data_IF_758296196451
#
_entry.id   IF_758296196451
#
_cell.length_a   1.000
_cell.length_b   1.000
_cell.length_c   1.000
_cell.angle_alpha   90.00
_cell.angle_beta   90.00
_cell.angle_gamma   90.00
#
_symmetry.space_group_name_H-M   'P 1'
#
loop_
_entity.id
_entity.type
_entity.pdbx_description
1 polymer ?
#
# COMPACT_ATOMS: atom_id res chain seq x y z
N UNK A 1 37.29 -3.42 -3.52
CA UNK A 1 36.94 -1.89 -2.90
C UNK A 1 35.00 -1.71 -2.58
N UNK A 2 34.64 -2.60 -1.66
CA UNK A 2 33.26 -2.28 -1.12
C UNK A 2 32.70 -0.82 -1.50
N UNK A 3 31.45 -0.65 -1.90
CA UNK A 3 31.18 0.70 -2.40
C UNK A 3 31.39 1.15 -0.86
N UNK A 4 31.32 2.91 -0.90
CA UNK A 4 31.43 3.91 0.44
C UNK A 4 29.83 3.85 0.12
N UNK A 5 29.39 3.50 1.93
CA UNK A 5 28.20 4.00 2.29
C UNK A 5 28.17 4.80 2.74
N UNK A 6 27.31 5.44 2.25
CA UNK A 6 27.03 7.36 2.93
C UNK A 6 25.20 7.34 3.58
N UNK A 7 25.07 7.88 4.60
CA UNK A 7 23.92 7.95 5.15
C UNK A 7 23.82 9.64 5.77
N UNK A 8 23.16 10.09 5.08
CA UNK A 8 22.43 11.29 4.92
C UNK A 8 20.77 11.76 6.46
N UNK A 9 21.55 12.82 6.97
CA UNK A 9 20.33 13.09 7.75
C UNK A 9 20.01 14.61 7.72
N UNK A 10 18.15 14.70 7.48
CA UNK A 10 17.69 16.09 7.54
C UNK A 10 17.37 16.21 6.09
N UNK A 11 16.37 17.14 5.61
CA UNK A 11 15.49 17.84 4.40
C UNK A 11 16.51 18.54 4.06
N UNK A 12 15.89 19.41 2.37
CA UNK A 12 16.00 20.65 2.11
C UNK A 12 15.61 21.62 3.00
N UNK A 13 14.80 21.55 3.72
CA UNK A 13 14.76 22.88 4.64
C UNK A 13 15.56 22.99 5.70
N UNK A 14 16.06 21.99 6.31
CA UNK A 14 17.08 22.03 7.76
C UNK A 14 18.07 21.90 7.07
N UNK A 15 18.58 21.65 5.76
CA UNK A 15 19.94 21.10 5.37
C UNK A 15 20.45 19.76 5.61
N UNK A 16 20.96 19.24 4.56
CA UNK A 16 21.54 17.79 4.61
C UNK A 16 23.03 17.37 4.85
N UNK A 17 22.82 16.43 6.18
CA UNK A 17 24.10 16.67 6.77
C UNK A 17 24.38 14.90 6.73
N UNK A 18 25.84 15.08 6.10
CA UNK A 18 26.31 13.36 5.97
C UNK A 18 26.97 13.25 7.60
N UNK A 19 26.34 11.85 7.88
CA UNK A 19 26.66 11.02 9.63
C UNK A 19 27.68 9.93 9.47
N UNK A 20 28.29 9.39 8.51
CA UNK A 20 29.01 8.85 8.14
C UNK A 20 30.01 8.35 9.34
N UNK A 21 30.78 9.60 9.63
CA UNK A 21 31.53 9.64 10.91
C UNK A 21 31.08 8.92 12.17
N UNK A 22 29.36 9.21 12.27
CA UNK A 22 28.90 8.82 13.36
C UNK A 22 28.37 7.12 13.67
N UNK A 23 28.76 6.45 12.51
CA UNK A 23 28.15 5.28 12.60
C UNK A 23 28.83 4.45 12.91
N UNK A 24 28.54 3.51 14.36
CA UNK A 24 28.73 2.34 14.90
C UNK A 24 28.44 1.17 13.94
N UNK A 25 26.79 1.28 13.96
CA UNK A 25 26.09 0.19 12.75
C UNK A 25 25.34 0.45 12.49
N UNK A 26 25.18 0.29 11.32
CA UNK A 26 23.59 0.13 10.39
C UNK A 26 23.08 -0.50 10.08
N UNK A 27 21.50 -1.03 10.03
CA UNK A 27 21.13 -2.33 9.61
C UNK A 27 19.97 -1.72 8.81
N UNK A 28 19.77 -1.77 6.87
CA UNK A 28 18.62 -1.45 6.48
C UNK A 28 17.83 -3.08 6.22
N UNK A 29 16.83 -3.47 6.45
CA UNK A 29 15.87 -4.23 6.05
C UNK A 29 14.66 -3.66 4.52
N UNK A 30 15.23 -3.76 3.56
CA UNK A 30 14.08 -4.03 2.34
C UNK A 30 13.22 -5.09 2.62
N UNK A 31 11.93 -4.77 2.21
CA UNK A 31 10.93 -5.29 1.90
C UNK A 31 9.92 -5.43 1.25
N UNK A 32 9.57 -6.42 0.84
CA UNK A 32 8.20 -6.17 -0.64
C UNK A 32 7.58 -7.77 -0.44
N UNK A 33 6.02 -8.03 -1.03
CA UNK A 33 5.94 -9.10 -1.67
C UNK A 33 5.26 -9.09 -3.06
N UNK A 34 5.26 -10.49 -3.65
CA UNK A 34 5.07 -10.50 -5.09
C UNK A 34 3.84 -10.25 -5.46
N UNK A 35 2.68 -9.91 -4.50
CA UNK A 35 1.27 -9.38 -5.10
C UNK A 35 0.47 -8.78 -4.00
N UNK A 36 1.54 -8.08 -3.22
CA UNK A 36 0.88 -7.23 -1.88
C UNK A 36 -0.10 -7.89 -0.94
N UNK A 37 0.36 -9.41 -0.72
CA UNK A 37 -0.94 -9.86 0.43
C UNK A 37 -0.83 -8.89 1.45
N UNK A 38 0.35 -8.13 1.91
CA UNK A 38 0.69 -7.30 2.74
C UNK A 38 2.04 -6.59 2.06
N UNK A 39 1.73 -4.96 2.89
CA UNK A 39 2.75 -4.25 2.66
C UNK A 39 3.85 -4.13 3.20
N UNK A 40 4.84 -5.08 3.48
CA UNK A 40 5.87 -4.53 4.72
C UNK A 40 6.55 -3.28 4.57
N UNK A 41 6.67 -2.59 5.34
CA UNK A 41 7.29 -1.45 5.89
C UNK A 41 8.81 -1.83 5.66
N UNK A 42 9.91 -1.43 4.97
CA UNK A 42 11.37 -1.46 5.10
C UNK A 42 11.83 -0.44 5.93
N UNK A 43 12.87 -0.70 7.00
CA UNK A 43 13.65 -0.01 8.32
C UNK A 43 14.90 -0.02 8.39
N UNK A 44 15.58 1.44 8.73
CA UNK A 44 17.04 1.54 8.79
C UNK A 44 17.07 1.95 10.66
N UNK A 45 17.88 1.23 10.98
CA UNK A 45 18.41 1.03 12.34
C UNK A 45 19.56 1.35 12.56
N UNK A 46 20.05 2.60 13.03
CA UNK A 46 21.58 3.47 13.76
C UNK A 46 21.96 3.10 15.72
N UNK A 47 22.71 2.40 15.18
CA UNK A 47 23.98 2.89 16.67
C UNK A 47 24.63 3.67 15.84
N UNK A 48 24.91 4.89 16.50
CA UNK A 48 25.97 6.06 16.25
C UNK A 48 26.17 6.64 17.81
N UNK A 49 27.59 7.04 17.61
CA UNK A 49 28.52 7.64 18.46
C UNK A 49 28.96 9.43 17.80
N UNK A 50 28.28 10.08 18.89
CA UNK A 50 28.54 11.46 18.96
C UNK A 50 29.41 12.30 19.58
N UNK A 51 30.30 11.72 19.72
CA UNK A 51 31.61 12.19 21.09
C UNK A 51 32.13 13.46 20.22
N UNK A 52 32.09 13.27 19.06
CA UNK A 52 32.93 14.86 18.12
C UNK A 52 31.58 15.73 18.21
N UNK A 53 30.48 15.74 18.51
CA UNK A 53 29.44 16.76 18.65
C UNK A 53 28.78 16.79 19.41
N UNK A 54 29.37 18.37 20.00
CA UNK A 54 28.18 18.68 21.22
C UNK A 54 26.55 19.37 20.44
N UNK A 55 26.30 18.67 21.68
CA UNK A 55 24.12 18.91 21.24
C UNK A 55 23.51 18.46 19.97
N UNK A 56 23.97 17.47 19.28
CA UNK A 56 23.35 17.03 18.33
C UNK A 56 22.46 16.29 18.52
N UNK A 57 21.02 16.33 18.33
CA UNK A 57 19.65 16.03 18.67
C UNK A 57 18.73 15.32 17.36
N UNK A 58 18.57 14.22 17.37
CA UNK A 58 17.75 13.63 16.45
C UNK A 58 16.29 14.03 16.00
N UNK A 59 15.73 14.60 15.27
CA UNK A 59 13.99 14.47 15.20
C UNK A 59 13.63 13.77 14.58
N UNK A 60 12.36 13.06 15.32
CA UNK A 60 10.88 12.85 14.28
C UNK A 60 10.84 12.91 13.11
N UNK A 61 10.35 12.01 12.73
CA UNK A 61 9.74 12.46 11.06
C UNK A 61 10.86 12.96 10.17
N UNK A 62 11.91 13.12 10.57
CA UNK A 62 13.05 13.85 9.70
C UNK A 62 13.51 12.51 8.96
N UNK A 63 13.98 12.95 7.63
CA UNK A 63 14.47 11.69 6.47
C UNK A 63 15.95 11.26 6.94
N UNK A 64 15.80 10.06 6.73
CA UNK A 64 17.29 9.37 6.32
C UNK A 64 17.44 9.08 5.02
N UNK A 65 18.44 9.34 4.50
CA UNK A 65 18.45 8.58 3.30
C UNK A 65 20.44 7.82 3.36
N UNK A 66 20.16 6.83 2.89
CA UNK A 66 21.19 5.63 2.49
C UNK A 66 21.69 5.31 0.87
N UNK A 67 22.99 5.81 1.16
CA UNK A 67 23.36 5.33 -0.29
C UNK A 67 24.36 4.20 -0.65
N UNK A 68 24.70 3.53 -1.51
CA UNK A 68 25.99 2.85 -1.89
C UNK A 68 26.12 3.42 -3.29
N UNK A 69 27.98 4.17 -2.23
CA UNK A 69 28.51 5.39 -3.83
C UNK A 69 27.52 6.29 -3.99
N UNK A 70 27.06 6.45 -4.79
CA UNK A 70 26.18 7.47 -5.75
C UNK A 70 24.12 7.29 -5.93
N UNK A 71 24.25 6.03 -5.77
CA UNK A 71 22.92 5.58 -5.86
C UNK A 71 22.17 4.91 -4.62
N UNK A 72 20.87 5.30 -4.47
CA UNK A 72 20.06 5.10 -3.35
C UNK A 72 19.91 3.81 -3.34
N UNK A 73 20.15 3.49 -1.72
CA UNK A 73 19.64 2.02 -1.09
C UNK A 73 17.98 2.32 -0.59
N UNK A 74 17.69 3.18 0.13
CA UNK A 74 16.74 3.69 0.83
C UNK A 74 16.65 5.08 1.48
N UNK A 75 15.25 5.65 1.14
CA UNK A 75 14.85 6.62 2.13
C UNK A 75 13.87 6.29 3.24
N UNK A 76 14.09 6.90 4.47
CA UNK A 76 13.54 6.71 5.83
C UNK A 76 13.28 7.58 6.59
N UNK A 77 12.24 7.73 7.51
CA UNK A 77 11.48 8.68 8.18
C UNK A 77 11.95 8.01 10.04
N UNK A 78 12.97 9.00 10.74
CA UNK A 78 12.93 8.67 12.21
C UNK A 78 11.88 8.60 12.61
N UNK A 79 11.26 6.92 13.15
CA UNK A 79 10.53 6.92 14.43
C UNK A 79 10.78 7.10 15.59
N UNK A 80 11.78 6.64 16.20
CA UNK A 80 12.40 6.85 17.27
C UNK A 80 14.06 7.72 17.40
N UNK A 81 14.18 8.51 18.15
CA UNK A 81 15.66 8.54 18.39
C UNK A 81 15.92 8.59 20.05
N UNK A 82 16.18 7.41 20.31
CA UNK A 82 16.88 7.09 21.96
C UNK A 82 18.39 7.15 22.31
N UNK A 83 18.88 8.58 23.04
CA UNK A 83 20.17 8.37 23.86
C UNK A 83 20.52 7.51 24.55
N UNK A 84 21.37 6.53 24.77
CA UNK A 84 21.62 5.39 25.76
C UNK A 84 22.92 5.21 26.41
N UNK A 85 23.87 6.16 26.08
CA UNK A 85 24.72 7.02 27.16
C UNK A 85 24.83 8.82 26.80
N UNK A 86 25.82 9.17 27.22
CA UNK A 86 26.58 10.18 26.95
C UNK A 86 26.52 10.60 25.52
N UNK A 87 26.71 9.52 25.11
CA UNK A 87 27.68 9.86 23.41
C UNK A 87 27.11 9.19 22.36
N UNK A 88 25.98 7.66 22.70
CA UNK A 88 25.08 7.25 22.11
C UNK A 88 23.55 7.44 21.77
N UNK A 89 23.35 7.26 20.52
CA UNK A 89 22.05 7.00 20.14
C UNK A 89 21.82 5.96 19.31
N UNK A 90 20.39 5.72 19.53
CA UNK A 90 19.66 4.38 18.65
C UNK A 90 18.88 4.98 18.33
N UNK A 91 18.93 5.10 16.79
CA UNK A 91 17.70 5.60 15.70
C UNK A 91 17.38 4.46 15.04
N UNK A 92 15.61 4.44 14.75
CA UNK A 92 15.15 3.76 14.14
C UNK A 92 14.02 4.55 13.38
N UNK A 93 14.09 4.07 12.20
CA UNK A 93 13.09 4.41 10.84
C UNK A 93 12.71 3.47 9.84
N UNK A 94 11.35 4.44 9.43
CA UNK A 94 10.42 3.45 8.76
C UNK A 94 10.42 4.46 7.36
N UNK A 95 10.17 3.58 6.27
CA UNK A 95 9.95 4.13 4.84
C UNK A 95 8.44 4.49 5.19
N UNK A 96 7.82 5.22 3.51
CA UNK A 96 6.74 5.80 3.04
C UNK A 96 5.62 4.77 3.64
N UNK A 97 5.84 3.20 3.05
CA UNK A 97 4.82 2.80 3.70
C UNK A 97 4.71 2.20 4.93
N UNK A 98 5.80 2.16 6.05
CA UNK A 98 5.50 2.30 7.41
C UNK A 98 4.64 3.69 7.70
N UNK A 99 5.09 4.66 7.21
CA UNK A 99 4.82 5.91 7.49
C UNK A 99 2.99 6.27 6.95
N UNK A 100 2.36 5.60 6.12
CA UNK A 100 1.22 4.90 5.67
C UNK A 100 0.21 4.73 6.64
N UNK A 101 0.97 4.25 7.85
CA UNK A 101 -0.14 3.85 9.14
C UNK A 101 -0.42 5.08 9.64
N UNK A 102 0.05 6.26 9.58
CA UNK A 102 -0.26 6.98 10.64
C UNK A 102 -1.59 8.31 9.73
N UNK A 103 -1.73 7.26 8.36
CA UNK A 103 -1.95 8.45 7.25
C UNK A 103 -3.67 7.39 7.07
N UNK A 104 -4.78 8.43 7.18
CA UNK A 104 -6.54 8.30 7.05
C UNK A 104 -6.50 8.09 5.57
N UNK A 105 -7.39 6.87 5.56
CA UNK A 105 -7.99 7.03 4.22
C UNK A 105 -9.97 6.83 4.68
N UNK A 106 -10.57 7.45 3.89
CA UNK A 106 -11.58 7.75 4.62
C UNK A 106 -12.48 6.74 3.72
N UNK A 107 -12.44 5.87 2.96
CA UNK A 107 -12.99 4.66 1.96
C UNK A 107 -13.75 5.46 0.77
N UNK A 108 -13.64 5.07 -0.03
CA UNK A 108 -14.43 5.22 -1.26
C UNK A 108 -14.85 4.48 -2.39
N UNK A 109 -16.29 4.74 -3.00
CA UNK A 109 -16.33 3.60 -4.04
C UNK A 109 -15.85 4.40 -5.58
N UNK A 110 -15.46 3.36 -6.36
CA UNK A 110 -14.70 3.88 -7.41
C UNK A 110 -15.83 3.09 -8.89
N UNK A 111 -15.77 3.97 -9.92
CA UNK A 111 -16.66 3.15 -10.87
C UNK A 111 -16.01 3.75 -11.84
N UNK A 112 -15.21 2.19 -12.61
CA UNK A 112 -14.79 2.34 -14.18
C UNK A 112 -13.74 3.43 -14.37
N UNK A 113 -12.94 3.88 -13.12
CA UNK A 113 -11.53 4.64 -12.87
C UNK A 113 -10.55 4.05 -13.27
N UNK A 114 -9.39 4.99 -13.97
CA UNK A 114 -8.25 4.43 -14.56
C UNK A 114 -7.21 4.16 -12.97
N UNK A 115 -6.43 3.15 -13.11
CA UNK A 115 -5.72 3.09 -11.71
C UNK A 115 -4.53 3.92 -11.72
N UNK A 116 -4.10 4.69 -12.18
CA UNK A 116 -4.00 6.17 -11.99
C UNK A 116 -4.38 7.28 -11.68
N UNK A 117 -5.91 7.36 -11.54
CA UNK A 117 -6.56 7.93 -11.26
C UNK A 117 -6.62 8.09 -9.52
N UNK A 118 -7.21 6.56 -9.53
CA UNK A 118 -7.73 6.04 -8.19
C UNK A 118 -6.14 6.06 -7.62
N UNK A 119 -5.03 6.04 -7.86
CA UNK A 119 -3.98 6.51 -7.01
C UNK A 119 -3.98 7.56 -6.59
N UNK A 120 -3.69 8.83 -7.51
CA UNK A 120 -4.16 10.14 -7.43
C UNK A 120 -4.83 10.64 -6.46
N UNK A 121 -5.98 10.26 -6.21
CA UNK A 121 -6.62 10.09 -5.10
C UNK A 121 -6.46 9.69 -3.60
N UNK A 122 -5.86 8.57 -3.72
CA UNK A 122 -5.30 7.82 -2.70
C UNK A 122 -4.26 8.72 -2.29
N UNK A 123 -3.50 9.34 -2.75
CA UNK A 123 -2.25 9.76 -2.37
C UNK A 123 -2.46 11.17 -2.02
N UNK A 124 -3.54 11.91 -2.75
CA UNK A 124 -3.93 13.51 -2.40
C UNK A 124 -3.75 14.10 -1.13
N UNK A 125 -3.14 15.03 -0.75
CA UNK A 125 -3.06 15.54 0.30
C UNK A 125 -2.10 14.72 1.39
N UNK A 126 -1.32 13.40 0.87
CA UNK A 126 -0.45 12.89 1.72
C UNK A 126 1.17 13.54 1.21
N UNK A 127 1.69 14.00 0.43
CA UNK A 127 2.85 14.15 -0.31
C UNK A 127 4.17 13.10 0.20
N UNK A 128 3.06 12.38 -0.46
CA UNK A 128 4.20 11.22 -0.88
C UNK A 128 4.12 10.58 -2.46
N UNK A 129 5.50 11.06 -2.46
CA UNK A 129 5.74 10.44 -4.32
C UNK A 129 5.35 8.87 -4.75
N UNK A 130 4.67 9.13 -5.65
CA UNK A 130 4.52 7.75 -6.03
C UNK A 130 5.09 7.52 -7.44
N UNK A 131 4.96 6.37 -8.27
CA UNK A 131 5.60 5.94 -9.57
C UNK A 131 4.45 4.34 -9.67
N UNK A 132 4.10 4.43 -11.06
CA UNK A 132 3.04 2.93 -11.05
C UNK A 132 3.61 3.17 -12.45
N UNK A 133 4.02 1.72 -13.00
CA UNK A 133 4.33 1.37 -14.88
C UNK A 133 3.58 1.53 -15.53
N UNK A 134 3.55 1.32 -16.78
CA UNK A 134 2.54 2.15 -17.70
C UNK A 134 1.19 1.05 -17.87
N UNK A 135 1.81 -0.03 -17.42
CA UNK A 135 0.50 -1.38 -17.87
C UNK A 135 -0.45 -0.97 -16.78
N UNK A 136 0.32 -0.78 -15.44
CA UNK A 136 -1.02 -1.17 -14.36
C UNK A 136 -1.24 0.09 -14.27
N UNK A 137 -0.74 1.51 -14.69
CA UNK A 137 -1.79 2.87 -14.93
C UNK A 137 -3.15 2.66 -15.67
N UNK A 138 -3.27 1.85 -16.33
CA UNK A 138 -3.85 1.72 -17.68
C UNK A 138 -5.38 0.55 -17.09
N UNK A 139 -4.92 -0.01 -15.74
CA UNK A 139 -6.04 -0.96 -15.51
C UNK A 139 -7.39 0.14 -15.09
N UNK A 140 -8.04 -0.62 -15.11
CA UNK A 140 -9.79 0.03 -15.04
C UNK A 140 -10.43 -0.69 -13.40
N UNK A 141 -10.15 0.43 -12.50
CA UNK A 141 -10.53 0.16 -11.46
C UNK A 141 -12.12 -0.09 -10.86
N UNK A 142 -12.82 -0.41 -10.63
CA UNK A 142 -14.57 -0.53 -10.05
C UNK A 142 -14.64 -1.10 -8.59
N UNK A 143 -15.08 -0.71 -8.08
CA UNK A 143 -15.55 -1.48 -6.61
C UNK A 143 -15.16 -0.32 -5.08
N UNK A 144 -15.27 -0.53 -3.95
CA UNK A 144 -15.11 0.11 -2.94
C UNK A 144 -13.99 -0.58 -2.01
N UNK A 145 -13.00 0.88 -2.18
CA UNK A 145 -11.94 0.44 -1.00
C UNK A 145 -12.35 0.92 0.11
N UNK A 146 -11.76 0.08 1.31
CA UNK A 146 -12.42 0.23 2.85
C UNK A 146 -11.72 1.31 3.49
N UNK A 147 -12.74 2.61 4.33
CA UNK A 147 -11.85 2.84 5.51
C UNK A 147 -10.81 2.63 6.38
N UNK A 148 -9.84 3.35 6.33
CA UNK A 148 -8.73 2.41 7.01
C UNK A 148 -8.00 3.61 6.66
N UNK A 149 -5.96 3.10 6.71
CA UNK A 149 -4.86 3.64 7.01
C UNK A 149 -4.78 3.87 5.49
N UNK A 150 -4.25 4.80 4.93
CA UNK A 150 -3.64 4.48 3.64
C UNK A 150 -2.66 3.56 3.18
N UNK A 151 -1.71 2.73 3.67
CA UNK A 151 -1.17 1.66 3.81
C UNK A 151 -2.34 0.68 3.56
N UNK A 152 -3.51 0.38 4.26
CA UNK A 152 -4.45 -0.83 4.24
C UNK A 152 -5.36 -0.65 2.64
N UNK A 153 -5.45 0.48 1.99
CA UNK A 153 -6.26 1.15 1.12
C UNK A 153 -5.46 0.87 -0.80
N UNK A 154 -3.99 1.13 -0.22
CA UNK A 154 -3.08 0.81 -1.21
C UNK A 154 -2.74 -0.67 -1.26
N UNK A 155 -2.89 -1.87 -0.05
CA UNK A 155 -2.81 -3.16 -0.16
C UNK A 155 -3.81 -3.65 -0.59
N UNK A 156 -5.12 -2.96 -0.58
CA UNK A 156 -6.29 -3.77 -1.34
C UNK A 156 -6.37 -3.43 -2.64
N UNK A 157 -5.78 -2.13 -3.39
CA UNK A 157 -6.00 -1.71 -4.76
C UNK A 157 -4.95 -2.54 -5.19
N UNK A 158 -3.76 -2.98 -4.58
CA UNK A 158 -2.29 -3.28 -5.36
C UNK A 158 -2.71 -5.04 -5.34
N UNK A 159 -3.38 -5.58 -4.39
CA UNK A 159 -3.58 -7.01 -4.59
C UNK A 159 -4.40 -7.32 -5.41
N UNK A 160 -5.74 -6.02 -5.54
CA UNK A 160 -6.61 -6.85 -6.38
C UNK A 160 -6.42 -6.84 -8.12
N UNK A 161 -5.09 -5.98 -8.49
CA UNK A 161 -4.67 -6.12 -9.36
C UNK A 161 -3.39 -7.15 -9.66
N UNK A 162 -3.03 -7.79 -8.37
CA UNK A 162 -1.03 -8.62 -8.33
C UNK A 162 -0.35 -7.62 -8.85
N UNK A 163 -0.05 -6.53 -8.61
CA UNK A 163 0.84 -5.36 -8.09
C UNK A 163 2.19 -5.95 -6.98
N UNK A 164 2.91 -5.76 -7.11
CA UNK A 164 3.49 -5.43 -5.77
C UNK A 164 4.48 -4.02 -5.60
N UNK A 165 4.44 -3.77 -4.10
CA UNK A 165 4.96 -2.11 -3.83
C UNK A 165 6.53 -2.21 -3.55
N UNK A 166 7.06 -1.38 -3.35
CA UNK A 166 8.38 -1.02 -3.20
C UNK A 166 9.06 0.16 -2.82
N UNK A 167 9.87 0.61 -2.00
CA UNK A 167 10.45 1.99 -1.72
C UNK A 167 12.01 1.71 -2.11
N UNK A 168 12.29 0.57 -2.46
CA UNK A 168 13.60 0.31 -2.51
C UNK A 168 14.07 1.23 -3.88
N UNK A 169 15.49 1.19 -3.65
CA UNK A 169 15.94 2.58 -4.50
C UNK A 169 15.96 3.24 -4.78
N UNK A 170 14.46 3.97 -4.16
CA UNK A 170 13.73 5.12 -5.01
C UNK A 170 13.49 5.88 -4.06
N UNK A 171 13.10 7.35 -3.98
CA UNK A 171 13.27 8.41 -3.20
C UNK A 171 10.98 8.42 -3.13
N UNK A 172 10.43 7.55 -3.09
CA UNK A 172 9.15 7.59 -3.09
C UNK A 172 8.34 5.82 -3.14
N UNK A 173 7.04 5.75 -3.30
CA UNK A 173 6.41 4.55 -3.74
C UNK A 173 6.41 4.18 -4.78
N UNK A 174 6.90 2.52 -5.23
CA UNK A 174 6.61 2.34 -6.74
C UNK A 174 5.92 0.92 -6.75
N UNK A 175 4.82 1.30 -7.37
CA UNK A 175 3.68 0.27 -7.81
C UNK A 175 3.89 -0.77 -9.25
N UNK A 176 4.58 -1.75 -8.93
CA UNK A 176 4.95 -2.42 -10.47
C UNK A 176 4.00 -3.61 -10.34
N UNK A 177 3.90 -4.16 -11.96
CA UNK A 177 3.55 -5.29 -12.30
C UNK A 177 4.82 -6.35 -12.16
N UNK A 178 4.28 -7.62 -11.33
CA UNK A 178 5.51 -8.50 -11.23
C UNK A 178 5.63 -8.98 -12.65
N UNK A 179 6.83 -8.93 -13.20
CA UNK A 179 7.99 -9.60 -14.34
C UNK A 179 8.04 -10.86 -14.44
N UNK A 180 7.82 -11.79 -15.48
CA UNK A 180 7.88 -13.05 -15.69
C UNK A 180 9.55 -12.91 -16.18
N UNK A 181 10.27 -11.82 -16.77
CA UNK A 181 11.85 -12.11 -17.26
C UNK A 181 12.52 -11.85 -16.08
N UNK A 182 13.42 -13.36 -16.11
CA UNK A 182 14.82 -13.39 -15.02
C UNK A 182 15.69 -12.36 -15.72
N UNK A 183 16.21 -11.72 -14.29
CA UNK A 183 16.76 -10.17 -14.51
C UNK A 183 18.26 -10.44 -14.43
N UNK A 184 18.51 -11.27 -13.91
CA UNK A 184 20.35 -11.90 -13.74
C UNK A 184 20.46 -13.51 -13.01
N UNK A 185 21.54 -13.94 -13.53
CA UNK A 185 22.00 -15.28 -12.82
C UNK A 185 23.31 -14.94 -12.00
N UNK A 186 23.12 -15.57 -10.29
CA UNK A 186 23.55 -15.75 -9.47
C UNK A 186 24.45 -16.90 -9.23
N UNK A 187 25.64 -17.28 -9.94
CA UNK A 187 26.70 -17.96 -9.48
C UNK A 187 27.21 -18.00 -8.50
N UNK A 188 27.35 -19.16 -8.29
CA UNK A 188 27.98 -19.42 -7.14
C UNK A 188 29.15 -18.29 -6.60
N UNK A 189 30.21 -18.06 -7.54
CA UNK A 189 30.94 -17.22 -6.97
C UNK A 189 30.79 -15.91 -6.18
N UNK A 190 29.37 -15.43 -6.27
CA UNK A 190 28.73 -14.59 -5.88
C UNK A 190 28.17 -15.03 -4.65
N UNK A 191 28.31 -16.18 -3.92
CA UNK A 191 27.54 -16.45 -2.80
C UNK A 191 28.94 -16.38 -1.65
N UNK A 192 28.88 -15.59 -0.56
CA UNK A 192 30.31 -15.38 0.67
C UNK A 192 30.28 -16.26 1.30
N UNK A 193 29.24 -17.18 1.67
CA UNK A 193 28.98 -18.30 3.04
C UNK A 193 27.56 -18.69 2.91
N UNK A 194 27.43 -19.60 3.04
CA UNK A 194 26.26 -20.76 3.11
C UNK A 194 24.86 -20.13 2.50
N UNK A 195 24.09 -21.02 1.67
CA UNK A 195 22.61 -21.03 1.53
C UNK A 195 21.95 -21.49 2.39
N UNK A 196 20.92 -21.32 2.79
CA UNK A 196 19.83 -21.91 3.83
C UNK A 196 18.73 -21.98 2.26
N UNK A 197 18.18 -23.53 2.02
CA UNK A 197 16.86 -23.64 1.80
C UNK A 197 16.16 -24.35 2.44
N UNK A 198 14.97 -23.39 2.45
CA UNK A 198 13.43 -23.98 3.46
C UNK A 198 12.22 -24.14 2.16
N UNK A 199 12.12 -25.29 2.80
CA UNK A 199 10.97 -25.97 2.04
C UNK A 199 9.46 -25.04 2.69
N UNK A 200 8.56 -24.54 1.34
CA UNK A 200 7.51 -23.49 2.15
C UNK A 200 6.26 -24.47 1.52
N UNK A 201 4.88 -24.45 2.39
CA UNK A 201 3.86 -25.51 2.08
C UNK A 201 3.47 -24.49 0.45
N UNK A 202 3.43 -25.68 0.24
CA UNK A 202 2.51 -25.62 -1.11
C UNK A 202 1.46 -25.47 -1.09
N UNK A 203 0.49 -24.38 -1.53
CA UNK A 203 -0.61 -24.30 -1.82
C UNK A 203 -1.95 -25.45 -3.43
N UNK A 204 -2.51 -26.16 -2.54
CA UNK A 204 -3.14 -27.46 -3.37
C UNK A 204 -4.47 -27.02 -4.16
N UNK A 205 -5.04 -26.27 -3.28
CA UNK A 205 -6.33 -24.99 -3.83
C UNK A 205 -6.16 -23.86 -2.95
N UNK A 206 -6.47 -22.39 -4.00
CA UNK A 206 -7.32 -21.38 -3.86
C UNK A 206 -8.52 -21.08 -4.22
N UNK A 207 -9.04 -20.39 -3.04
CA UNK A 207 -10.39 -19.93 -3.33
C UNK A 207 -10.63 -18.55 -3.47
N UNK A 208 -11.11 -17.36 -4.01
CA UNK A 208 -11.14 -15.79 -3.81
C UNK A 208 -12.38 -15.69 -4.11
N UNK A 209 -12.66 -14.94 -2.83
CA UNK A 209 -14.42 -13.71 -3.46
C UNK A 209 -14.05 -12.82 -4.23
N UNK A 210 -14.99 -12.40 -4.90
CA UNK A 210 -14.98 -11.12 -5.65
C UNK A 210 -16.35 -10.58 -5.56
N UNK A 211 -17.10 -9.12 -5.95
CA UNK A 211 -17.65 -8.51 -6.15
C UNK A 211 -18.41 -8.13 -7.29
N UNK A 212 -19.58 -8.37 -7.89
CA UNK A 212 -19.82 -7.81 -8.92
C UNK A 212 -21.05 -6.69 -8.80
N UNK A 213 -20.88 -6.01 -9.67
CA UNK A 213 -21.26 -4.34 -9.12
C UNK A 213 -22.25 -4.33 -10.51
N UNK A 214 -23.58 -4.39 -10.17
CA UNK A 214 -24.57 -3.91 -11.78
C UNK A 214 -25.40 -2.51 -10.81
N UNK A 215 -25.08 -2.35 -12.07
CA UNK A 215 -26.34 -1.01 -12.25
C UNK A 215 -28.18 -1.01 -11.92
N UNK A 216 -28.55 -0.95 -11.04
CA UNK A 216 -29.93 -0.77 -10.60
C UNK A 216 -30.75 0.35 -10.98
N UNK A 217 -31.75 0.34 -11.77
CA UNK A 217 -32.94 1.07 -11.69
C UNK A 217 -33.33 1.82 -10.80
N UNK A 218 -33.05 0.97 -9.69
CA UNK A 218 -33.48 1.62 -8.30
C UNK A 218 -32.69 2.83 -7.47
N UNK A 219 -32.97 3.41 -7.07
CA UNK A 219 -32.79 5.00 -6.70
C UNK A 219 -32.27 4.59 -5.01
N UNK A 220 -31.28 4.88 -4.82
CA UNK A 220 -31.28 5.01 -2.87
C UNK A 220 -31.75 5.85 -2.17
N UNK A 221 -32.43 6.58 -1.55
CA UNK A 221 -32.42 7.22 -0.24
C UNK A 221 -31.72 7.58 0.50
N UNK A 222 -30.85 8.58 0.94
CA UNK A 222 -29.76 8.59 2.10
C UNK A 222 -30.54 9.20 2.97
N UNK A 223 -31.10 8.23 4.13
CA UNK A 223 -31.27 8.90 5.16
C UNK A 223 -30.91 9.33 6.85
N UNK A 224 -30.66 10.18 7.03
CA UNK A 224 -29.88 10.62 8.11
C UNK A 224 -30.98 10.27 9.15
N UNK A 225 -31.18 9.46 10.33
CA UNK A 225 -31.95 9.55 11.35
C UNK A 225 -31.17 10.30 12.18
N UNK A 226 -31.86 11.28 12.85
CA UNK A 226 -32.30 12.63 13.84
C UNK A 226 -32.05 11.40 15.41
N UNK A 227 -31.10 11.68 15.67
CA UNK A 227 -31.22 11.22 17.24
C UNK A 227 -32.95 11.07 17.89
N UNK A 228 -33.83 9.77 18.28
CA UNK A 228 -34.66 9.75 18.35
C UNK A 228 -35.36 10.34 20.09
N UNK A 229 -34.60 11.68 20.34
CA UNK A 229 -35.50 12.74 20.93
C UNK A 229 -35.56 13.73 21.08
N UNK A 230 -35.67 14.24 19.24
CA UNK A 230 -35.88 15.56 18.77
C UNK A 230 -37.31 15.32 18.44
N UNK A 231 -38.21 14.47 18.51
CA UNK A 231 -39.67 14.82 18.23
C UNK A 231 -40.83 13.73 19.52
N UNK A 232 -40.61 14.29 20.60
CA UNK A 232 -41.89 14.92 21.43
C UNK A 232 -42.15 15.90 21.88
N UNK A 233 -43.78 15.92 21.56
CA UNK A 233 -44.67 17.20 22.04
C UNK A 233 -44.63 18.31 19.99
N UNK A 234 -44.95 17.74 19.13
CA UNK A 234 -46.04 18.48 18.76
C UNK A 234 -46.79 17.84 17.43
N UNK A 235 -47.24 16.97 17.59
CA UNK A 235 -48.30 16.33 16.20
C UNK A 235 -49.00 17.31 14.99
N UNK A 236 -48.53 17.48 13.93
CA UNK A 236 -49.07 18.06 12.69
C UNK A 236 -48.69 19.04 11.98
N UNK A 237 -47.30 19.30 12.33
CA UNK A 237 -46.77 20.55 10.52
C UNK A 237 -45.81 20.10 10.18
N UNK A 238 -46.52 20.30 8.48
CA UNK A 238 -45.73 19.87 7.28
C UNK A 238 -44.44 20.98 7.33
N UNK A 239 -43.38 20.50 7.20
CA UNK A 239 -41.46 21.27 7.12
C UNK A 239 -41.69 20.92 5.45
N UNK A 240 -41.51 22.06 4.88
CA UNK A 240 -41.24 22.25 3.42
C UNK A 240 -39.35 22.85 2.98
N UNK A 241 -38.97 21.85 2.59
CA UNK A 241 -37.54 22.39 2.40
C UNK A 241 -37.45 22.78 0.97
N UNK A 242 -36.78 24.07 0.51
CA UNK A 242 -36.50 24.29 -0.77
C UNK A 242 -34.96 24.21 -0.93
N UNK A 243 -35.24 23.44 -2.25
CA UNK A 243 -33.41 22.81 -2.56
C UNK A 243 -32.91 23.78 -3.63
N UNK A 244 -32.24 24.60 -2.81
CA UNK A 244 -30.88 25.48 -3.91
C UNK A 244 -30.05 24.49 -5.09
N UNK A 245 -31.38 24.30 -6.71
CA UNK A 245 -30.07 23.35 -6.94
C UNK A 245 -29.52 24.37 -7.76
N UNK A 246 -28.13 24.11 -8.13
CA UNK A 246 -27.45 24.84 -9.35
C UNK A 246 -28.04 24.73 -10.44
N UNK A 247 -28.19 25.70 -11.54
CA UNK A 247 -29.08 26.12 -12.43
C UNK A 247 -28.35 24.73 -13.78
N UNK A 248 -27.23 24.31 -13.77
CA UNK A 248 -26.58 23.22 -14.68
C UNK A 248 -27.22 21.72 -14.41
N UNK A 249 -28.21 21.64 -13.12
CA UNK A 249 -29.04 20.61 -12.63
C UNK A 249 -30.68 20.99 -12.70
N UNK A 250 -30.48 21.37 -13.31
CA UNK A 250 -32.48 22.08 -13.29
C UNK A 250 -33.00 20.88 -14.32
N UNK A 251 -32.69 21.03 -15.14
CA UNK A 251 -33.33 20.02 -16.25
C UNK A 251 -32.78 18.58 -16.92
N UNK A 252 -32.13 18.05 -15.25
CA UNK A 252 -31.21 16.65 -15.77
C UNK A 252 -32.25 15.41 -14.52
N UNK A 253 -32.54 15.92 -13.94
CA UNK A 253 -33.33 15.46 -12.56
C UNK A 253 -34.94 15.60 -12.48
N UNK A 254 -35.56 14.46 -12.11
CA UNK A 254 -37.07 14.76 -11.55
C UNK A 254 -36.70 14.71 -10.68
N UNK A 255 -37.33 15.75 -9.58
CA UNK A 255 -37.11 15.90 -8.45
C UNK A 255 -39.13 15.21 -7.99
N UNK A 256 -39.09 14.24 -7.77
CA UNK A 256 -40.38 13.61 -7.37
C UNK A 256 -40.73 13.74 -5.90
N UNK A 257 -41.66 14.15 -5.34
CA UNK A 257 -41.83 14.09 -3.86
C UNK A 257 -43.35 12.92 -3.95
N UNK A 258 -42.83 12.02 -3.83
CA UNK A 258 -44.01 11.01 -2.89
C UNK A 258 -44.68 10.71 -2.33
N UNK A 259 -45.82 10.51 -2.10
CA UNK A 259 -47.16 10.75 -1.10
C UNK A 259 -47.24 9.13 -0.86
N UNK A 260 -47.11 8.57 -0.44
CA UNK A 260 -47.76 7.73 0.49
C UNK A 260 -48.92 7.77 1.51
N UNK A 261 -50.14 7.82 1.37
CA UNK A 261 -51.08 8.05 2.32
C UNK A 261 -51.16 6.68 2.86
N UNK A 262 -50.49 6.88 3.88
CA UNK A 262 -50.84 5.66 4.70
C UNK A 262 -52.03 6.01 5.95
N UNK A 263 -53.09 5.88 6.38
CA UNK A 263 -53.87 5.87 6.61
C UNK A 263 -53.24 5.19 8.09
N UNK A 264 -53.44 6.21 9.17
CA UNK A 264 -54.03 5.85 10.95
C UNK A 264 -53.48 4.31 11.44
N UNK A 265 -52.26 4.50 12.07
CA UNK A 265 -52.49 4.34 13.52
C UNK A 265 -50.83 4.74 13.89
N UNK A 266 -50.89 5.76 14.97
CA UNK A 266 -49.83 6.05 15.71
C UNK A 266 -47.99 5.65 15.35
N UNK A 267 -47.62 5.78 14.21
CA UNK A 267 -46.47 5.32 13.61
C UNK A 267 -45.84 6.90 12.94
N UNK A 268 -44.60 7.21 13.64
CA UNK A 268 -43.46 8.37 13.14
C UNK A 268 -43.29 8.14 11.62
N UNK A 269 -43.82 9.54 11.03
CA UNK A 269 -43.44 9.40 9.73
C UNK A 269 -41.82 10.12 9.00
N UNK A 270 -41.44 8.75 8.28
CA UNK A 270 -40.20 9.42 7.77
C UNK A 270 -40.30 10.14 6.71
N UNK A 271 -39.67 10.97 6.69
CA UNK A 271 -39.66 12.14 5.27
C UNK A 271 -38.15 11.40 4.23
N UNK A 272 -38.49 10.75 3.61
CA UNK A 272 -37.62 10.64 2.58
C UNK A 272 -37.29 11.03 1.31
N UNK A 273 -35.94 11.78 1.13
CA UNK A 273 -35.81 12.84 -0.22
C UNK A 273 -35.28 11.80 -1.26
N UNK A 274 -35.81 12.06 -2.21
CA UNK A 274 -35.08 10.84 -3.29
C UNK A 274 -34.28 11.91 -4.39
N UNK A 275 -32.67 11.73 -4.50
CA UNK A 275 -32.37 12.38 -6.21
C UNK A 275 -31.20 10.93 -6.47
N UNK A 276 -31.58 10.98 -7.67
CA UNK A 276 -30.61 10.12 -8.53
C UNK A 276 -29.98 10.34 -9.31
N UNK A 277 -28.24 9.97 -9.08
CA UNK A 277 -27.11 10.67 -9.59
C UNK A 277 -25.99 9.68 -10.01
N UNK A 278 -26.43 9.90 -11.51
CA UNK A 278 -26.08 9.21 -12.77
C UNK A 278 -24.49 8.45 -12.63
N UNK A 279 -23.66 9.39 -12.39
CA UNK A 279 -22.27 9.42 -12.41
C UNK A 279 -21.29 9.32 -11.54
N UNK A 280 -21.46 10.44 -10.67
CA UNK A 280 -20.21 11.16 -9.42
C UNK A 280 -20.78 10.96 -7.99
N UNK A 281 -20.36 10.78 -6.82
CA UNK A 281 -20.43 11.37 -5.90
C UNK A 281 -20.67 13.46 -6.04
N UNK A 282 -22.15 13.62 -5.36
CA UNK A 282 -21.91 15.03 -5.35
C UNK A 282 -22.17 15.77 -3.93
N UNK A 283 -21.56 16.95 -3.79
CA UNK A 283 -21.57 17.27 -2.68
C UNK A 283 -22.74 18.69 -2.68
N UNK A 284 -24.11 18.00 -1.83
CA UNK A 284 -24.71 18.31 -1.49
C UNK A 284 -25.65 19.50 -0.50
N UNK A 285 -25.51 21.07 -1.09
CA UNK A 285 -25.54 22.22 0.03
C UNK A 285 -27.30 22.65 0.34
N UNK A 286 -27.95 21.67 1.35
CA UNK A 286 -29.34 22.26 1.21
C UNK A 286 -29.21 23.27 2.60
N UNK A 287 -29.94 24.16 2.08
CA UNK A 287 -30.31 25.75 3.18
C UNK A 287 -32.36 25.25 3.64
N UNK A 288 -32.07 25.92 4.91
CA UNK A 288 -33.06 25.67 5.47
C UNK A 288 -33.40 27.15 5.29
N UNK A 289 -34.98 26.97 4.42
CA UNK A 289 -35.30 28.30 4.80
C UNK A 289 -36.96 28.49 6.00
N UNK A 290 -37.40 28.23 6.64
CA UNK A 290 -38.64 28.31 7.08
C UNK A 290 -38.04 27.93 8.58
N UNK A 291 -38.47 28.70 9.35
CA UNK A 291 -39.00 28.29 11.19
C UNK A 291 -40.24 28.25 11.31
N UNK A 292 -40.96 27.72 11.52
CA UNK A 292 -42.26 27.94 11.79
C UNK A 292 -43.01 28.05 13.14
N UNK A 293 -43.41 29.40 13.38
CA UNK A 293 -43.92 29.81 14.29
C UNK A 293 -44.27 28.82 15.55
N UNK A 294 -43.66 29.74 16.42
CA UNK A 294 -44.29 29.21 18.18
C UNK A 294 -44.27 28.04 18.82
N UNK A 295 -43.09 27.95 19.64
CA UNK A 295 -42.57 26.97 20.27
C UNK A 295 -41.16 27.03 21.08
N UNK A 296 -40.86 27.54 22.20
CA UNK A 296 -39.47 27.58 22.81
C UNK A 296 -38.92 26.35 22.54
N UNK A 297 -37.73 26.11 22.06
CA UNK A 297 -36.94 24.75 22.34
C UNK A 297 -35.82 25.34 22.85
N UNK A 298 -35.57 24.58 24.26
CA UNK A 298 -34.50 24.75 24.42
C UNK A 298 -33.30 23.72 24.02
N UNK A 299 -32.07 24.19 23.40
CA UNK A 299 -31.05 23.28 23.60
C UNK A 299 -30.72 23.02 22.14
N UNK A 300 -30.96 23.86 21.09
CA UNK A 300 -30.51 23.87 19.96
C UNK A 300 -29.99 25.46 19.77
N UNK A 301 -28.99 25.88 20.17
CA UNK A 301 -28.41 26.72 18.69
C UNK A 301 -28.13 26.54 17.48
N UNK A 302 -29.41 26.92 16.56
CA UNK A 302 -29.38 26.81 15.16
C UNK A 302 -28.00 27.98 15.33
N UNK A 303 -27.07 28.01 14.56
CA UNK A 303 -25.69 28.60 13.92
C UNK A 303 -26.76 28.95 12.58
N UNK A 304 -27.22 30.68 12.85
CA UNK A 304 -28.01 31.21 12.08
C UNK A 304 -27.42 30.33 10.92
N UNK A 305 -28.08 30.37 9.63
CA UNK A 305 -28.52 29.65 8.21
C UNK A 305 -27.14 29.02 7.95
N UNK A 306 -27.28 27.83 8.87
CA UNK A 306 -25.84 26.16 8.84
C UNK A 306 -26.91 25.73 7.64
N UNK A 307 -25.86 25.94 6.33
CA UNK A 307 -25.96 24.99 5.39
C UNK A 307 -25.59 23.36 6.16
N UNK A 308 -26.47 22.55 5.58
CA UNK A 308 -26.33 20.78 5.58
C UNK A 308 -25.77 20.49 4.43
N UNK A 309 -24.50 19.89 4.50
CA UNK A 309 -23.96 19.42 3.63
C UNK A 309 -23.99 17.53 3.88
N UNK A 310 -24.12 16.61 2.44
CA UNK A 310 -24.28 15.66 2.31
C UNK A 310 -23.61 15.13 1.12
N UNK A 311 -22.86 13.27 1.24
CA UNK A 311 -22.54 12.81 0.18
C UNK A 311 -23.64 11.87 -0.52
N UNK A 312 -23.83 11.73 -1.87
CA UNK A 312 -25.07 10.84 -2.11
C UNK A 312 -24.35 9.78 -3.21
N UNK A 313 -24.46 8.63 -3.15
CA UNK A 313 -23.77 7.86 -3.73
C UNK A 313 -24.77 6.94 -5.23
N UNK A 314 -24.47 6.61 -5.83
CA UNK A 314 -25.40 5.39 -6.93
C UNK A 314 -25.41 4.46 -6.12
N UNK A 315 -26.80 3.71 -6.40
CA UNK A 315 -27.14 2.25 -5.99
C UNK A 315 -26.17 1.18 -7.06
N UNK A 316 -25.87 0.42 -6.41
CA UNK A 316 -25.00 -0.39 -6.90
C UNK A 316 -26.11 -1.96 -6.61
N UNK A 317 -26.36 -2.72 -7.02
CA UNK A 317 -26.51 -4.14 -5.98
C UNK A 317 -24.75 -5.27 -6.28
N UNK A 318 -24.67 -5.47 -5.05
CA UNK A 318 -23.63 -6.14 -5.19
C UNK A 318 -24.11 -7.51 -5.56
N UNK A 319 -23.82 -8.50 -6.45
CA UNK A 319 -23.66 -9.80 -6.21
C UNK A 319 -22.07 -10.83 -5.80
N UNK A 320 -21.98 -11.17 -5.25
CA UNK A 320 -20.65 -12.10 -4.70
C UNK A 320 -20.50 -13.14 -5.20
N UNK A 321 -19.53 -13.62 -5.45
CA UNK A 321 -19.03 -14.92 -6.55
C UNK A 321 -17.70 -15.77 -5.30
N UNK A 322 -18.00 -16.78 -5.59
CA UNK A 322 -16.15 -17.44 -5.30
C UNK A 322 -15.76 -18.10 -6.54
N UNK A 323 -14.59 -17.88 -6.93
CA UNK A 323 -13.97 -18.87 -8.08
C UNK A 323 -13.08 -19.35 -7.42
N UNK A 324 -12.54 -20.49 -7.53
CA UNK A 324 -11.57 -21.50 -7.01
C UNK A 324 -10.58 -21.58 -8.21
N UNK A 325 -8.91 -22.39 -8.04
CA UNK A 325 -8.32 -22.84 -8.83
C UNK A 325 -7.48 -23.81 -7.92
N UNK A 326 -7.27 -25.08 -8.53
CA UNK A 326 -6.36 -26.57 -7.82
C UNK A 326 -5.61 -26.73 -9.09
N UNK A 327 -5.04 -27.25 -8.50
CA UNK A 327 -3.57 -27.89 -9.08
C UNK A 327 -4.29 -29.49 -9.64
N UNK A 328 -3.96 -30.03 -10.89
CA UNK A 328 -4.63 -30.97 -11.85
C UNK A 328 -3.58 -32.53 -10.85
N UNK A 329 -4.84 -32.97 -10.13
CA UNK A 329 -3.96 -34.38 -9.29
C UNK A 329 -4.10 -35.38 -9.64
N UNK A 330 -2.99 -35.88 -10.04
CA UNK A 330 -3.24 -37.29 -10.89
C UNK A 330 -2.63 -38.03 -9.77
N UNK A 331 -3.82 -39.13 -9.37
CA UNK A 331 -4.29 -40.40 -8.66
C UNK A 331 -3.24 -41.02 -7.09
N UNK A 332 -3.80 -39.64 -6.00
CA UNK A 332 -4.17 -40.15 -4.90
C UNK A 332 -4.37 -39.21 -4.12
N UNK A 333 -5.35 -39.01 -3.06
CA UNK A 333 -6.14 -38.55 -2.40
C UNK A 333 -4.84 -37.47 -1.69
N UNK A 334 -4.53 -36.16 -2.23
CA UNK A 334 -3.81 -35.22 -1.93
C UNK A 334 -4.19 -34.43 -0.82
N UNK A 335 -3.04 -34.57 0.23
CA UNK A 335 -3.02 -33.27 1.30
C UNK A 335 -3.69 -32.26 0.79
N UNK A 336 -4.66 -31.94 1.15
CA UNK A 336 -5.38 -30.56 0.40
C UNK A 336 -4.94 -29.55 1.49
N UNK A 337 -3.91 -28.61 0.79
CA UNK A 337 -3.79 -27.25 1.70
C UNK A 337 -4.77 -26.39 0.65
N UNK A 338 -5.82 -26.07 1.38
CA UNK A 338 -6.70 -24.96 0.80
C UNK A 338 -6.44 -23.60 1.21
N UNK A 339 -6.45 -22.68 0.67
CA UNK A 339 -6.30 -21.13 0.95
C UNK A 339 -7.25 -20.34 0.81
N UNK A 340 -8.45 -20.13 1.74
CA UNK A 340 -9.54 -18.90 0.96
C UNK A 340 -9.35 -17.62 1.62
N UNK A 341 -8.86 -16.39 0.54
CA UNK A 341 -8.99 -14.99 0.23
C UNK A 341 -10.52 -14.38 0.77
N UNK A 342 -10.32 -13.58 1.48
CA UNK A 342 -11.83 -12.78 1.75
C UNK A 342 -11.54 -11.99 0.77
N UNK A 343 -13.04 -11.63 0.06
CA UNK A 343 -13.18 -10.54 -0.65
C UNK A 343 -12.39 -9.06 -0.80
N UNK A 344 -11.99 -8.80 -1.98
CA UNK A 344 -11.23 -7.26 -1.67
C UNK A 344 -12.51 -6.44 -2.26
N UNK A 345 -13.19 -5.28 -1.52
CA UNK A 345 -14.30 -4.54 -2.72
C UNK A 345 -13.46 -4.36 -3.91
N UNK A 346 -12.78 -4.15 -4.36
CA UNK A 346 -12.23 -3.45 -5.66
C UNK A 346 -12.06 -5.02 -6.35
N UNK A 347 -12.11 -6.22 -6.09
CA UNK A 347 -12.05 -7.26 -6.80
C UNK A 347 -13.72 -7.38 -7.69
N UNK A 348 -13.92 -7.28 -8.73
CA UNK A 348 -14.58 -7.96 -10.16
C UNK A 348 -14.28 -8.64 -11.02
N UNK A 349 -15.42 -9.17 -11.11
CA UNK A 349 -15.72 -10.28 -11.87
C UNK A 349 -14.63 -10.24 -13.64
N UNK A 350 -14.61 -8.92 -13.59
CA UNK A 350 -13.80 -8.69 -14.80
C UNK A 350 -12.33 -9.03 -14.93
N UNK A 351 -11.63 -8.69 -13.40
CA UNK A 351 -10.43 -9.15 -12.89
C UNK A 351 -10.16 -10.21 -12.07
N UNK A 352 -11.32 -10.58 -11.49
CA UNK A 352 -10.91 -11.61 -10.66
C UNK A 352 -10.22 -13.23 -11.10
N UNK A 353 -10.55 -13.60 -12.42
CA UNK A 353 -9.89 -14.58 -12.52
C UNK A 353 -8.57 -14.63 -12.75
N UNK A 354 -8.24 -13.05 -13.71
CA UNK A 354 -6.73 -12.55 -13.88
C UNK A 354 -6.23 -12.75 -12.44
N UNK A 355 -6.42 -11.99 -11.35
CA UNK A 355 -6.29 -11.87 -10.10
C UNK A 355 -5.58 -13.41 -9.48
N UNK A 356 -6.85 -14.50 -9.61
CA UNK A 356 -6.75 -15.23 -8.94
C UNK A 356 -6.11 -16.48 -9.72
N UNK A 357 -5.49 -16.13 -10.67
CA UNK A 357 -4.15 -16.91 -11.75
C UNK A 357 -3.18 -16.68 -10.85
N UNK A 358 -2.92 -15.04 -11.36
CA UNK A 358 -1.75 -14.43 -10.79
C UNK A 358 -1.41 -14.88 -9.29
N UNK A 359 -1.87 -15.03 -8.16
CA UNK A 359 -1.60 -15.10 -6.98
C UNK A 359 -1.70 -16.31 -6.69
N UNK A 360 -2.60 -17.42 -7.41
CA UNK A 360 -2.41 -19.13 -7.03
C UNK A 360 -0.53 -18.77 -7.62
N UNK A 361 -0.09 -18.65 -8.53
CA UNK A 361 0.85 -18.38 -9.35
C UNK A 361 2.01 -18.79 -8.55
N UNK A 362 1.79 -16.84 -7.83
CA UNK A 362 2.55 -16.28 -6.40
C UNK A 362 2.56 -16.47 -4.96
N UNK A 363 1.44 -16.98 -4.78
CA UNK A 363 1.33 -18.05 -3.71
C UNK A 363 1.96 -19.20 -3.13
N UNK A 364 1.79 -20.16 -4.48
CA UNK A 364 2.53 -21.66 -4.33
C UNK A 364 3.77 -21.26 -4.09
N UNK A 365 4.60 -21.46 -3.23
CA UNK A 365 6.14 -21.30 -2.79
C UNK A 365 6.34 -22.59 -2.49
N UNK A 366 7.04 -22.80 -3.51
CA UNK A 366 7.85 -24.05 -3.58
C UNK A 366 9.46 -24.31 -2.22
N UNK A 367 10.07 -23.26 -2.46
CA UNK A 367 11.28 -23.21 -2.11
C UNK A 367 11.40 -21.65 -0.96
N UNK A 368 12.07 -21.37 -0.14
CA UNK A 368 12.60 -20.08 0.53
C UNK A 368 13.80 -20.58 0.39
N UNK A 369 14.56 -19.13 -0.28
CA UNK A 369 16.31 -19.32 -0.01
C UNK A 369 16.68 -18.05 0.30
N UNK A 370 17.76 -18.10 1.54
CA UNK A 370 18.28 -17.27 2.19
C UNK A 370 20.09 -17.08 1.64
N UNK A 371 20.39 -16.43 1.08
CA UNK A 371 21.62 -16.27 0.16
C UNK A 371 22.62 -14.97 0.77
N UNK A 372 23.44 -14.80 1.00
CA UNK A 372 24.48 -13.96 1.05
C UNK A 372 25.43 -13.80 0.10
N UNK A 373 25.29 -12.43 -0.25
CA UNK A 373 25.23 -12.26 -1.80
C UNK A 373 26.84 -11.15 -1.79
N UNK A 374 27.57 -11.50 -2.56
CA UNK A 374 28.57 -10.29 -2.98
C UNK A 374 27.78 -9.33 -3.79
N UNK A 375 27.39 -8.02 -3.65
CA UNK A 375 27.36 -7.16 -4.05
C UNK A 375 28.99 -6.22 -4.36
N UNK A 376 28.86 -6.00 -5.72
CA UNK A 376 29.82 -4.75 -6.64
C UNK A 376 30.93 -5.52 -7.25
N UNK A 377 32.01 -5.11 -6.35
CA UNK A 377 33.20 -5.77 -7.49
C UNK A 377 33.70 -7.53 -6.93
N UNK A 378 34.29 -8.57 -7.82
CA UNK A 378 34.60 -9.33 -7.28
C UNK A 378 36.31 -9.35 -7.93
N UNK A 379 37.12 -9.93 -7.43
CA UNK A 379 38.24 -10.20 -7.17
C UNK A 379 38.34 -10.89 -8.70
N UNK A 380 39.16 -11.04 -9.99
CA UNK A 380 39.71 -11.63 -10.18
C UNK A 380 41.11 -12.16 -10.06
N UNK A 381 41.34 -13.33 -10.61
CA UNK A 381 42.99 -14.10 -10.21
C UNK A 381 42.79 -14.39 -12.08
N UNK A 382 43.84 -13.58 -12.40
CA UNK A 382 43.94 -14.11 -13.95
C UNK A 382 45.83 -14.84 -14.10
N UNK A 383 45.76 -16.28 -14.33
CA UNK A 383 46.70 -16.90 -14.92
C UNK A 383 47.23 -18.15 -13.76
N UNK A 384 48.03 -18.99 -14.55
CA UNK A 384 48.83 -19.91 -13.66
C UNK A 384 50.72 -19.19 -14.07
N UNK A 385 51.34 -19.11 -12.83
CA UNK A 385 52.60 -19.10 -12.94
C UNK A 385 53.47 -19.37 -13.36
N UNK A 386 53.99 -18.28 -14.07
CA UNK A 386 55.25 -18.76 -15.03
C UNK A 386 56.26 -17.57 -14.91
N UNK A 387 56.28 -16.17 -14.12
CA UNK A 387 56.96 -15.38 -13.78
C UNK A 387 56.78 -14.76 -12.50
N UNK A 388 55.98 -14.60 -11.97
CA UNK A 388 55.57 -14.49 -10.81
C UNK A 388 55.06 -12.94 -10.36
N UNK A 389 54.10 -12.25 -11.54
CA UNK A 389 53.16 -11.13 -11.06
C UNK A 389 52.09 -11.33 -11.29
N UNK A 390 50.85 -11.90 -10.05
CA UNK A 390 49.79 -11.89 -10.03
C UNK A 390 49.29 -10.34 -10.44
N UNK A 391 48.53 -10.83 -11.80
CA UNK A 391 47.48 -9.47 -12.42
C UNK A 391 45.89 -9.72 -11.82
N UNK A 392 45.80 -8.51 -11.03
CA UNK A 392 44.63 -8.50 -10.43
C UNK A 392 43.37 -7.87 -11.18
N UNK A 393 42.38 -8.39 -12.08
CA UNK A 393 41.44 -7.53 -12.32
C UNK A 393 40.10 -7.86 -11.29
N UNK A 394 39.27 -6.77 -12.34
CA UNK A 394 38.26 -6.59 -11.38
C UNK A 394 36.64 -6.67 -12.21
N UNK A 395 35.78 -7.62 -11.69
CA UNK A 395 34.88 -7.45 -12.76
C UNK A 395 33.38 -6.78 -11.75
N UNK A 396 32.87 -6.19 -12.31
CA UNK A 396 31.33 -5.24 -11.52
C UNK A 396 30.64 -6.57 -11.60
N UNK A 397 29.94 -6.63 -11.00
CA UNK A 397 28.21 -7.25 -10.60
C UNK A 397 27.44 -6.80 -10.85
N UNK A 398 26.11 -7.07 -11.26
CA UNK A 398 25.00 -6.33 -11.46
C UNK A 398 24.19 -6.24 -9.52
N UNK A 399 23.66 -5.20 -9.31
CA UNK A 399 23.12 -5.20 -8.07
C UNK A 399 22.06 -5.94 -8.36
N UNK A 400 21.36 -7.13 -7.20
CA UNK A 400 20.51 -7.76 -6.63
C UNK A 400 19.68 -6.63 -6.07
N UNK A 401 18.29 -6.15 -6.84
CA UNK A 401 16.95 -5.50 -5.74
C UNK A 401 16.09 -6.00 -5.45
N UNK A 402 15.42 -5.55 -4.49
CA UNK A 402 14.15 -5.90 -4.33
C UNK A 402 13.14 -5.88 -5.43
N UNK A 403 12.32 -6.80 -5.85
CA UNK A 403 11.52 -7.04 -7.05
C UNK A 403 12.00 -7.60 -8.26
N UNK A 404 13.14 -8.05 -7.97
CA UNK A 404 14.01 -8.64 -9.56
C UNK A 404 13.71 -10.57 -9.26
N UNK A 405 13.56 -10.68 -10.54
CA UNK A 405 13.53 -12.07 -10.40
C UNK A 405 15.15 -13.06 -11.08
N UNK A 406 15.62 -13.39 -10.40
CA UNK A 406 17.22 -14.07 -10.43
C UNK A 406 17.03 -15.49 -10.39
N UNK A 407 18.09 -16.39 -11.06
CA UNK A 407 18.15 -17.22 -10.99
C UNK A 407 19.14 -17.59 -9.97
N UNK A 408 19.39 -18.80 -8.96
CA UNK A 408 20.45 -18.91 -8.23
C UNK A 408 20.97 -20.39 -8.75
N UNK A 409 22.20 -21.09 -8.54
CA UNK A 409 22.64 -22.20 -8.45
C UNK A 409 22.92 -22.12 -6.92
N UNK A 410 22.34 -23.45 -6.79
CA UNK A 410 22.26 -23.66 -4.68
C UNK A 410 22.75 -25.10 -5.00
N UNK A 411 23.98 -25.41 -3.97
CA UNK A 411 25.02 -27.07 -4.38
C UNK A 411 23.82 -28.07 -4.41
N UNK A 412 22.52 -28.15 -3.62
CA UNK A 412 21.59 -29.48 -3.48
C UNK A 412 20.61 -29.13 -3.91
N UNK A 413 19.97 -28.11 -4.41
CA UNK A 413 18.57 -28.00 -5.30
C UNK A 413 18.93 -27.93 -6.83
N UNK A 414 19.83 -27.47 -6.98
CA UNK A 414 20.13 -27.49 -8.61
C UNK A 414 20.07 -25.55 -8.61
N UNK A 415 19.69 -25.32 -10.02
CA UNK A 415 19.08 -24.15 -10.68
C UNK A 415 18.09 -23.30 -9.94
N UNK A 416 17.74 -22.72 -9.13
CA UNK A 416 16.61 -22.44 -8.51
C UNK A 416 16.04 -20.82 -8.83
N UNK A 417 14.85 -20.47 -9.69
CA UNK A 417 14.69 -19.03 -10.03
C UNK A 417 13.20 -18.73 -9.24
N UNK A 418 13.67 -17.60 -8.54
CA UNK A 418 12.69 -16.73 -7.99
C UNK A 418 13.04 -15.05 -7.18
N UNK A 419 11.89 -14.26 -6.77
CA UNK A 419 11.58 -13.19 -6.58
C UNK A 419 12.16 -13.11 -5.21
N UNK A 420 13.67 -12.29 -5.17
CA UNK A 420 13.51 -11.41 -4.71
C UNK A 420 12.68 -10.12 -3.46
N UNK A 421 12.01 -11.14 -2.78
CA UNK A 421 11.08 -10.19 -1.41
C UNK A 421 11.86 -9.84 0.17
N UNK A 422 13.45 -9.47 -0.18
CA UNK A 422 13.63 -9.18 1.29
C UNK A 422 15.56 -9.06 1.37
N UNK A 423 15.85 -7.86 1.27
CA UNK A 423 17.51 -7.48 1.27
C UNK A 423 17.66 -6.77 2.42
N UNK A 424 18.57 -7.14 3.38
CA UNK A 424 19.23 -7.03 4.37
C UNK A 424 20.56 -6.40 4.60
N UNK A 425 20.83 -5.34 4.68
CA UNK A 425 22.49 -4.57 4.03
C UNK A 425 22.85 -4.50 5.79
N UNK A 426 23.72 -5.04 6.18
CA UNK A 426 24.50 -4.74 7.66
C UNK A 426 25.97 -4.25 7.71
N UNK A 427 25.98 -2.95 8.39
CA UNK A 427 27.03 -2.00 7.91
C UNK A 427 28.02 -2.05 9.48
N UNK A 428 29.26 -2.50 9.49
CA UNK A 428 30.28 -2.24 11.09
C UNK A 428 30.79 -1.19 10.25
N UNK A 429 30.85 -0.20 10.84
CA UNK A 429 31.26 0.89 10.29
C UNK A 429 31.07 1.59 9.13
N UNK A 430 32.47 2.67 8.65
CA UNK A 430 32.17 2.64 7.19
C UNK A 430 32.73 1.59 5.94
N UNK A 431 32.82 0.53 5.90
CA UNK A 431 33.71 -0.29 5.01
C UNK A 431 33.01 -1.39 5.10
N UNK A 432 32.42 -2.04 5.62
CA UNK A 432 31.68 -3.79 5.58
C UNK A 432 30.47 -3.71 5.34
N UNK A 433 29.93 -4.09 4.17
CA UNK A 433 28.34 -4.05 4.05
C UNK A 433 28.40 -5.56 4.35
N UNK A 434 27.84 -7.00 4.50
CA UNK A 434 27.08 -7.80 4.53
C UNK A 434 25.36 -7.94 3.72
N UNK A 435 25.61 -8.13 2.53
CA UNK A 435 24.14 -8.11 1.86
C UNK A 435 23.71 -9.54 1.81
N UNK A 436 22.61 -9.41 2.36
CA UNK A 436 21.77 -11.20 2.73
C UNK A 436 20.31 -10.93 1.64
N UNK A 437 20.08 -11.61 0.98
CA UNK A 437 18.36 -11.89 0.10
C UNK A 437 17.80 -12.96 0.75
N UNK A 438 16.58 -13.02 0.73
CA UNK A 438 15.46 -14.21 0.42
C UNK A 438 15.10 -13.94 -0.72
N UNK A 439 15.21 -15.04 -1.41
CA UNK A 439 14.43 -15.72 -2.69
C UNK A 439 13.10 -16.51 -2.16
N UNK A 440 11.97 -16.18 -3.19
CA UNK A 440 10.90 -17.12 -3.19
C UNK A 440 10.63 -17.00 -4.47
#
# INVERSE_FOLDING_TARGET
MNGNITVKYGDEETGIFVIDNLILTASVIQETRKIATELPASTLDLELDVRDYENFEFAVTKPLYIYSDTSLIQKTFITEAKKTSQYRWMVNSTDYIGMMDYLTYDGKFYYQQTFEAVMEDLFSGTNIPYYIDNYTKQLTVSGQVAAGTVRSALQEICFSFGAYVTTANCDGVTVQRLSSDVSQNISTDRIMAGINVENKETITKLSIGYSNFVSSEESISVTKSFDNDFITENLGKWVTFNLDVPCEFKNRYIVGNYYSERNITGQEGRHDLFTDFETHPHYLKAKVVEELSDGIVEGTKTLDGGWLAFVAYPYMSVDGGVLEKQNPVDSALPIINEKSLNTLGTMTSENAQTALDRIFDNLTVGLKIDAKIIDGRNYLTYGSFKFGEKIYGFEHQNPINIGDIVTIETPNNGIQTGFVQKATYKLFGSTKVVKSCEII
#
